data_IF_628785986762
#
_entry.id   IF_628785986762
#
_cell.length_a   1.000
_cell.length_b   1.000
_cell.length_c   1.000
_cell.angle_alpha   90.00
_cell.angle_beta   90.00
_cell.angle_gamma   90.00
#
_symmetry.space_group_name_H-M   'P 1'
#
loop_
_entity.id
_entity.type
_entity.pdbx_description
1 polymer ?
#
# COMPACT_ATOMS: atom_id res chain seq x y z
N UNK A 1 -23.22 -30.44 5.77
CA UNK A 1 -21.96 -29.52 5.38
C UNK A 1 -21.94 -29.79 3.92
N UNK A 2 -21.67 -29.17 3.06
CA UNK A 2 -21.65 -29.86 1.59
C UNK A 2 -20.16 -29.53 1.66
N UNK A 3 -19.48 -30.61 0.71
CA UNK A 3 -18.29 -30.17 0.15
C UNK A 3 -17.28 -28.83 -0.03
N UNK A 4 -18.43 -28.16 -0.61
CA UNK A 4 -18.50 -26.67 -1.50
C UNK A 4 -17.82 -25.66 -0.21
N UNK A 5 -18.66 -25.91 0.60
CA UNK A 5 -18.64 -25.02 2.01
C UNK A 5 -16.93 -25.19 2.60
N UNK A 6 -16.59 -26.35 2.56
CA UNK A 6 -15.26 -26.56 3.23
C UNK A 6 -14.08 -26.23 2.20
N UNK A 7 -14.51 -25.99 0.56
CA UNK A 7 -13.67 -25.50 -0.04
C UNK A 7 -13.29 -24.05 -0.25
N UNK A 8 -14.40 -22.99 0.30
CA UNK A 8 -14.74 -21.99 0.66
C UNK A 8 -13.62 -21.46 1.24
N UNK A 9 -13.90 -22.48 2.62
CA UNK A 9 -13.55 -21.91 3.99
C UNK A 9 -11.85 -21.72 3.61
N UNK A 10 -11.36 -22.35 2.61
CA UNK A 10 -10.01 -22.28 2.35
C UNK A 10 -9.76 -21.28 1.84
N UNK A 11 -10.37 -21.02 0.39
CA UNK A 11 -10.04 -19.29 -0.34
C UNK A 11 -10.55 -18.24 0.96
N UNK A 12 -10.90 -17.93 2.10
CA UNK A 12 -10.82 -17.08 2.74
C UNK A 12 -9.71 -17.14 3.38
N UNK A 13 -9.03 -18.21 3.96
CA UNK A 13 -8.08 -18.37 4.49
C UNK A 13 -6.74 -18.10 3.87
N UNK A 14 -6.53 -18.83 2.25
CA UNK A 14 -5.65 -18.39 1.53
C UNK A 14 -5.27 -16.83 1.27
N UNK A 15 -6.60 -15.83 1.49
CA UNK A 15 -6.30 -14.82 1.21
C UNK A 15 -5.65 -13.79 1.90
N UNK A 16 -6.01 -14.12 3.16
CA UNK A 16 -5.74 -13.57 4.99
C UNK A 16 -3.93 -13.89 4.31
N UNK A 17 -3.43 -15.41 4.66
CA UNK A 17 -2.08 -15.94 4.25
C UNK A 17 -0.96 -15.30 3.00
N UNK A 18 -2.04 -15.24 2.44
CA UNK A 18 -0.99 -14.00 1.07
C UNK A 18 -1.13 -12.82 1.45
N UNK A 19 -1.67 -12.18 2.04
CA UNK A 19 -1.63 -10.44 2.33
C UNK A 19 -1.15 -10.42 3.23
N UNK A 20 -0.79 -11.48 4.37
CA UNK A 20 0.53 -11.44 5.46
C UNK A 20 1.17 -11.67 5.19
N UNK A 21 1.27 -13.07 4.22
CA UNK A 21 3.01 -13.17 3.76
C UNK A 21 3.50 -12.16 2.85
N UNK A 22 2.90 -11.64 1.94
CA UNK A 22 3.26 -10.47 1.44
C UNK A 22 4.35 -9.01 2.05
N UNK A 23 3.30 -9.27 3.34
CA UNK A 23 3.67 -8.22 4.30
C UNK A 23 5.48 -8.87 4.70
N UNK A 24 5.36 -10.02 5.49
CA UNK A 24 6.92 -10.09 5.49
C UNK A 24 7.75 -10.41 4.60
N UNK A 25 7.53 -10.31 3.47
CA UNK A 25 8.22 -10.29 1.89
C UNK A 25 8.95 -9.19 1.82
N UNK A 26 7.94 -7.91 2.03
CA UNK A 26 7.95 -6.71 2.09
C UNK A 26 9.28 -6.33 3.23
N UNK A 27 9.54 -6.78 4.44
CA UNK A 27 10.44 -6.41 5.09
C UNK A 27 11.49 -7.40 4.99
N UNK A 28 11.72 -8.34 4.10
CA UNK A 28 12.61 -9.65 3.88
C UNK A 28 13.23 -8.70 2.40
N UNK A 29 12.69 -8.40 1.56
CA UNK A 29 13.31 -7.92 -0.14
C UNK A 29 14.61 -6.95 0.26
N UNK A 30 13.93 -5.82 1.20
CA UNK A 30 15.34 -5.21 1.46
C UNK A 30 17.19 -5.23 1.49
N UNK A 31 17.04 -6.06 2.99
CA UNK A 31 18.05 -6.75 3.21
C UNK A 31 18.47 -7.92 2.24
N UNK A 32 17.43 -8.38 1.58
CA UNK A 32 17.72 -9.40 0.22
C UNK A 32 18.55 -9.28 -0.30
N UNK A 33 17.98 -7.94 -1.11
CA UNK A 33 18.33 -7.07 -2.53
C UNK A 33 19.56 -6.99 -2.27
N UNK A 34 20.06 -6.03 -0.64
CA UNK A 34 21.57 -5.55 -0.23
C UNK A 34 22.57 -6.68 -0.50
N UNK A 35 21.85 -7.70 0.08
CA UNK A 35 23.05 -8.92 0.31
C UNK A 35 23.17 -9.54 -1.19
N UNK A 36 22.03 -9.89 -2.32
CA UNK A 36 22.67 -10.18 -3.28
C UNK A 36 22.91 -9.21 -4.00
N UNK A 37 23.30 -8.34 -4.02
CA UNK A 37 24.27 -6.86 -4.85
C UNK A 37 25.22 -7.14 -4.15
N UNK A 38 26.02 -7.09 -2.89
CA UNK A 38 27.10 -7.15 -2.20
C UNK A 38 27.73 -8.73 -2.68
N UNK A 39 26.90 -9.36 -2.82
CA UNK A 39 27.54 -10.89 -3.40
C UNK A 39 28.19 -10.73 -4.47
N UNK A 40 27.41 -10.52 -5.60
CA UNK A 40 27.77 -10.34 -7.07
C UNK A 40 29.23 -8.94 -7.06
N UNK A 41 29.36 -7.96 -6.18
CA UNK A 41 30.44 -7.16 -6.04
C UNK A 41 31.52 -8.09 -5.49
N UNK A 42 31.01 -8.43 -4.44
CA UNK A 42 32.56 -9.37 -3.80
C UNK A 42 33.23 -10.71 -4.59
N UNK A 43 32.32 -10.86 -5.55
CA UNK A 43 32.58 -12.59 -6.19
C UNK A 43 33.42 -11.31 -7.41
N UNK A 44 32.92 -10.46 -7.94
CA UNK A 44 34.23 -9.73 -9.34
C UNK A 44 35.01 -9.20 -8.53
N UNK A 45 35.23 -8.71 -7.78
CA UNK A 45 36.57 -7.73 -7.43
C UNK A 45 37.33 -8.92 -6.52
N UNK A 46 37.44 -10.04 -6.22
CA UNK A 46 38.06 -10.91 -5.68
C UNK A 46 38.54 -10.48 -3.71
N UNK A 47 37.64 -9.20 -3.42
CA UNK A 47 37.97 -8.95 -2.23
C UNK A 47 38.04 -9.80 -1.47
N UNK A 48 38.37 -10.41 -0.30
CA UNK A 48 37.05 -11.21 1.04
C UNK A 48 35.66 -10.29 1.25
N UNK A 49 35.36 -11.35 2.01
CA UNK A 49 33.92 -10.64 2.42
C UNK A 49 33.52 -9.73 2.36
N UNK A 50 34.47 -8.13 2.63
CA UNK A 50 34.48 -6.87 2.88
C UNK A 50 32.74 -6.16 2.10
N UNK A 51 33.35 -6.71 0.92
CA UNK A 51 31.61 -6.39 0.19
C UNK A 51 30.24 -6.51 0.57
N UNK A 52 30.49 -8.09 1.13
CA UNK A 52 28.98 -8.07 1.50
C UNK A 52 28.96 -7.35 3.20
N UNK A 53 29.75 -7.54 3.07
CA UNK A 53 29.49 -6.52 5.11
C UNK A 53 29.17 -5.24 4.97
N UNK A 54 30.01 -4.33 3.93
CA UNK A 54 29.68 -2.73 3.50
C UNK A 54 28.11 -2.93 3.48
N UNK A 55 28.05 -3.66 2.22
CA UNK A 55 26.77 -4.11 1.58
C UNK A 55 25.26 -4.16 2.64
N UNK A 56 25.57 -5.06 3.35
CA UNK A 56 24.71 -6.02 4.68
C UNK A 56 24.77 -4.95 5.70
N UNK A 57 25.84 -4.07 5.90
CA UNK A 57 24.66 -2.34 6.87
C UNK A 57 23.90 -1.74 5.87
N UNK A 58 24.55 -1.47 4.63
CA UNK A 58 23.67 -0.64 4.08
C UNK A 58 22.22 -1.02 3.56
N UNK A 59 21.94 -2.34 3.26
CA UNK A 59 21.09 -3.13 3.43
C UNK A 59 20.16 -3.40 4.75
N UNK A 60 20.94 -3.14 5.93
CA UNK A 60 19.94 -3.28 7.22
C UNK A 60 19.76 -1.64 7.61
N UNK A 61 20.63 -0.38 6.94
CA UNK A 61 20.27 1.05 7.29
C UNK A 61 19.38 1.01 6.52
N UNK A 62 19.42 0.70 5.17
CA UNK A 62 18.05 1.39 4.39
C UNK A 62 16.96 0.53 4.83
N UNK A 63 16.57 -0.81 5.66
CA UNK A 63 16.05 -0.92 5.92
C UNK A 63 14.88 -0.74 7.06
N UNK A 64 16.06 -0.21 7.92
CA UNK A 64 15.57 0.66 9.23
C UNK A 64 15.36 2.28 8.58
N UNK A 65 15.48 2.59 7.56
CA UNK A 65 14.94 3.71 7.26
C UNK A 65 13.79 4.19 6.28
N UNK A 66 13.44 3.07 6.25
CA UNK A 66 12.41 2.80 5.10
C UNK A 66 11.03 2.92 6.29
N UNK A 67 11.06 2.07 7.39
CA UNK A 67 10.38 1.55 8.43
C UNK A 67 10.37 3.05 9.43
N UNK A 68 11.52 3.36 9.75
CA UNK A 68 11.54 5.23 10.03
C UNK A 68 10.89 6.34 9.72
N UNK A 69 10.66 6.23 8.06
CA UNK A 69 9.80 7.05 7.00
C UNK A 69 8.69 6.73 7.49
N UNK A 70 8.12 5.44 7.04
CA UNK A 70 7.10 5.26 7.52
C UNK A 70 6.26 5.02 8.64
N UNK A 71 6.85 5.30 9.80
CA UNK A 71 6.43 5.68 11.09
C UNK A 71 6.32 6.96 11.43
N UNK A 72 7.27 7.65 11.21
CA UNK A 72 7.00 8.95 10.99
C UNK A 72 5.47 9.62 9.86
N UNK A 73 5.61 8.95 8.69
CA UNK A 73 4.61 9.48 8.33
C UNK A 73 3.25 9.09 8.87
N UNK A 74 2.74 7.81 9.81
CA UNK A 74 2.01 7.81 10.34
C UNK A 74 1.45 8.23 11.00
N UNK A 75 2.48 8.69 12.57
CA UNK A 75 2.30 9.59 13.31
C UNK A 75 2.21 10.85 13.27
N UNK A 76 2.40 11.37 11.71
CA UNK A 76 2.04 13.11 11.40
C UNK A 76 0.37 12.92 11.05
N UNK A 77 0.02 11.59 10.36
CA UNK A 77 -1.40 11.64 9.73
C UNK A 77 -2.29 11.55 10.83
N UNK A 78 -1.86 10.69 12.15
CA UNK A 78 -2.51 10.37 13.91
C UNK A 78 -2.54 12.29 14.41
N UNK A 79 -1.81 12.97 14.65
CA UNK A 79 -1.20 13.94 14.72
C UNK A 79 -2.04 14.90 14.37
N UNK A 80 -2.52 15.12 12.86
CA UNK A 80 -3.41 15.64 12.34
C UNK A 80 -4.80 15.16 12.18
N UNK A 81 -4.91 13.78 12.26
CA UNK A 81 -6.69 13.58 12.69
C UNK A 81 -6.97 13.93 14.13
N UNK A 82 -6.25 13.83 15.13
CA UNK A 82 -6.12 14.42 16.20
C UNK A 82 -6.54 16.31 16.67
N UNK A 83 -5.42 16.55 15.70
CA UNK A 83 -6.43 18.22 15.39
C UNK A 83 -7.24 18.36 14.61
N UNK A 84 -7.95 17.61 13.68
CA UNK A 84 -9.21 17.54 13.59
C UNK A 84 -10.15 17.00 14.62
N UNK A 85 -10.16 15.95 15.12
CA UNK A 85 -10.67 15.59 16.31
C UNK A 85 -11.04 16.57 17.62
N UNK A 86 -10.25 17.46 17.72
CA UNK A 86 -10.16 18.34 18.74
C UNK A 86 -10.54 19.00 18.26
N UNK A 87 -10.88 19.54 16.95
CA UNK A 87 -11.45 21.11 16.91
C UNK A 87 -11.02 22.19 16.64
N UNK A 88 -9.54 22.51 16.42
CA UNK A 88 -8.49 23.54 16.60
C UNK A 88 -8.41 23.84 14.99
N UNK A 89 -8.75 23.10 13.81
CA UNK A 89 -8.16 23.92 12.54
C UNK A 89 -9.94 24.86 11.90
N UNK A 90 -9.65 26.22 11.94
CA UNK A 90 -10.69 26.79 11.25
C UNK A 90 -11.34 26.37 10.00
N UNK A 91 -12.51 26.07 9.88
CA UNK A 91 -13.35 25.91 8.85
C UNK A 91 -12.70 26.46 7.80
N UNK A 92 -12.05 25.81 6.47
CA UNK A 92 -12.08 26.10 5.16
C UNK A 92 -13.08 25.99 4.35
N UNK A 93 -14.59 27.11 4.83
CA UNK A 93 -15.39 26.78 4.17
C UNK A 93 -14.97 28.49 2.75
N UNK A 94 -14.53 27.69 1.51
CA UNK A 94 -14.59 28.78 0.63
C UNK A 94 -13.98 30.20 0.44
N UNK A 95 -13.24 30.40 -0.76
CA UNK A 95 -13.91 30.34 -1.93
C UNK A 95 -13.14 30.77 -3.36
N UNK A 96 -13.43 29.58 -4.27
CA UNK A 96 -14.14 29.30 -4.97
C UNK A 96 -14.62 30.14 -6.27
N UNK A 97 -14.46 30.46 -7.66
CA UNK A 97 -16.01 29.44 -8.48
C UNK A 97 -15.47 29.10 -9.83
N UNK A 98 -16.61 28.93 -10.98
CA UNK A 98 -17.00 27.97 -11.41
C UNK A 98 -16.44 27.47 -12.59
N UNK A 99 -15.82 26.05 -13.23
CA UNK A 99 -15.82 25.53 -14.65
C UNK A 99 -16.67 24.47 -14.98
N UNK A 100 -17.88 24.78 -15.82
CA UNK A 100 -18.91 23.80 -15.88
C UNK A 100 -19.08 22.51 -16.47
N UNK A 101 -19.26 21.33 -16.06
CA UNK A 101 -19.56 20.42 -16.82
C UNK A 101 -20.84 19.99 -16.62
N UNK A 102 -21.82 20.66 -17.03
CA UNK A 102 -23.09 20.55 -17.26
C UNK A 102 -22.71 19.72 -18.72
N UNK A 103 -23.03 17.99 -19.12
CA UNK A 103 -23.04 17.50 -19.99
C UNK A 103 -24.29 16.42 -19.30
N UNK A 104 -25.60 16.15 -19.12
CA UNK A 104 -26.45 16.01 -19.60
C UNK A 104 -26.56 14.15 -19.86
N UNK A 105 -27.27 14.11 -18.84
CA UNK A 105 -27.70 12.68 -18.80
C UNK A 105 -28.90 12.78 -18.09
N UNK A 106 -29.81 13.97 -18.41
CA UNK A 106 -31.44 13.95 -17.80
C UNK A 106 -32.27 13.97 -18.75
N UNK A 107 -32.06 12.87 -20.05
CA UNK A 107 -33.56 13.16 -20.87
C UNK A 107 -33.12 11.69 -21.74
N UNK A 108 -33.57 10.65 -20.99
CA UNK A 108 -34.14 9.13 -21.71
C UNK A 108 -35.03 8.90 -20.64
N UNK A 109 -36.01 9.22 -20.14
CA UNK A 109 -37.08 9.21 -19.86
C UNK A 109 -38.30 9.59 -20.79
N UNK A 110 -38.75 8.05 -21.65
CA UNK A 110 -39.82 8.03 -22.43
C UNK A 110 -39.70 6.46 -22.95
N UNK A 111 -41.26 5.60 -22.83
CA UNK A 111 -41.25 4.96 -23.87
C UNK A 111 -40.54 3.55 -23.73
N UNK A 112 -40.83 2.52 -22.92
CA UNK A 112 -41.84 1.48 -23.43
C UNK A 112 -42.72 1.11 -22.35
N UNK A 113 -43.82 1.49 -22.01
CA UNK A 113 -44.97 0.78 -21.40
C UNK A 113 -45.64 -0.12 -23.27
N UNK A 114 -46.22 -1.03 -22.51
CA UNK A 114 -46.85 -1.97 -23.62
C UNK A 114 -45.95 -2.91 -24.01
N UNK A 115 -46.32 -4.34 -23.82
CA UNK A 115 -46.83 -5.22 -24.20
C UNK A 115 -46.38 -6.49 -23.62
N UNK A 116 -47.46 -6.93 -22.62
CA UNK A 116 -47.77 -8.56 -21.89
C UNK A 116 -48.60 -9.23 -22.81
N UNK A 117 -48.86 -10.10 -23.53
CA UNK A 117 -50.03 -11.10 -23.83
C UNK A 117 -50.04 -12.09 -22.79
#
# INVERSE_FOLDING_TARGET
MSFKDFLKQQQTGMEAMANTGVIGLHLVSGPAVGFAIGYGIDHWFGTGPWGKLVFLFIGIAAGFLNVYRDTQALLRKMAAQDARRKGLVPEQQNETPPTGQGKKNSRAQTETDDTQP
#
